data_IF_738547429182
#
_entry.id   IF_738547429182
#
_cell.length_a   1.000
_cell.length_b   1.000
_cell.length_c   1.000
_cell.angle_alpha   90.00
_cell.angle_beta   90.00
_cell.angle_gamma   90.00
#
_symmetry.space_group_name_H-M   'P 1'
#
loop_
_entity.id
_entity.type
_entity.pdbx_description
1 polymer ?
#
# COMPACT_ATOMS: atom_id res chain seq x y z
N UNK A 1 -22.79 2.94 -5.44
CA UNK A 1 -22.09 2.07 -5.87
C UNK A 1 -21.06 1.29 -4.43
N UNK A 2 -20.83 0.25 -4.25
CA UNK A 2 -20.38 -0.28 -2.68
C UNK A 2 -18.43 0.17 -3.40
N UNK A 3 -18.32 0.03 -2.02
CA UNK A 3 -16.50 0.00 -2.82
C UNK A 3 -15.87 -1.31 -3.43
N UNK A 4 -16.95 -2.46 -2.88
CA UNK A 4 -16.52 -3.78 -2.94
C UNK A 4 -16.48 -3.36 -4.57
N UNK A 5 -17.59 -3.50 -4.97
CA UNK A 5 -18.85 -3.08 -6.24
C UNK A 5 -17.24 -2.35 -7.17
N UNK A 6 -16.64 -1.39 -6.69
CA UNK A 6 -16.19 -0.52 -7.21
C UNK A 6 -14.49 -1.22 -7.86
N UNK A 7 -14.00 -2.33 -7.04
CA UNK A 7 -13.13 -3.06 -6.72
C UNK A 7 -13.13 -4.35 -7.96
N UNK A 8 -14.29 -4.76 -7.96
CA UNK A 8 -14.44 -5.77 -8.73
C UNK A 8 -14.67 -4.82 -10.16
N UNK A 9 -15.17 -4.23 -10.53
CA UNK A 9 -15.80 -3.26 -11.58
C UNK A 9 -13.99 -2.96 -11.75
N UNK A 10 -13.14 -2.61 -11.41
CA UNK A 10 -11.91 -1.65 -11.91
C UNK A 10 -10.86 -3.28 -12.55
N UNK A 11 -11.78 -5.06 -11.88
CA UNK A 11 -11.07 -6.05 -12.05
C UNK A 11 -9.58 -6.83 -11.08
N UNK A 12 -10.20 -5.98 -9.66
CA UNK A 12 -8.94 -6.05 -8.85
C UNK A 12 -9.55 -7.10 -8.02
N UNK A 13 -8.38 -7.83 -7.80
CA UNK A 13 -8.83 -9.15 -6.77
C UNK A 13 -7.94 -8.68 -5.73
N UNK A 14 -8.60 -8.62 -4.24
CA UNK A 14 -7.70 -8.26 -2.94
C UNK A 14 -6.65 -9.76 -2.75
N UNK A 15 -5.11 -9.36 -2.39
CA UNK A 15 -4.80 -10.72 -1.27
C UNK A 15 -4.44 -11.26 -0.37
N UNK A 16 -4.57 -11.99 -0.35
CA UNK A 16 -5.12 -12.54 1.77
C UNK A 16 -4.14 -11.44 2.37
N UNK A 17 -4.60 -11.18 3.38
CA UNK A 17 -3.64 -10.53 4.33
C UNK A 17 -2.82 -11.07 4.87
N UNK A 18 -1.70 -10.49 4.99
CA UNK A 18 -0.25 -11.22 5.71
C UNK A 18 -0.69 -10.58 6.82
N UNK A 19 -0.09 -11.94 7.78
CA UNK A 19 0.48 -11.87 9.07
C UNK A 19 1.86 -11.40 9.65
N UNK A 20 1.74 -10.79 10.82
CA UNK A 20 3.33 -10.62 11.16
C UNK A 20 3.44 -11.88 11.73
N UNK A 21 5.20 -11.57 11.74
CA UNK A 21 5.30 -12.73 12.72
C UNK A 21 6.34 -12.50 13.33
N UNK A 22 6.09 -11.43 14.48
CA UNK A 22 6.50 -10.62 15.43
C UNK A 22 5.71 -10.20 16.78
N UNK A 23 5.95 -9.58 17.45
CA UNK A 23 4.72 -9.50 18.39
C UNK A 23 4.31 -8.13 18.30
N UNK A 24 4.33 -7.61 17.23
CA UNK A 24 3.50 -6.54 16.53
C UNK A 24 2.41 -6.80 15.65
N UNK A 25 1.21 -6.38 15.27
CA UNK A 25 0.30 -6.51 14.83
C UNK A 25 -0.10 -5.75 13.23
N UNK A 26 -1.25 -6.11 12.51
CA UNK A 26 -0.88 -5.48 10.75
C UNK A 26 -1.80 -4.24 11.12
N UNK A 27 -2.52 -3.87 12.44
CA UNK A 27 -3.11 -2.97 12.36
C UNK A 27 -3.38 -1.79 13.92
N UNK A 28 -3.85 -1.12 14.05
CA UNK A 28 -4.20 -0.45 15.45
C UNK A 28 -5.40 0.34 14.96
N UNK A 29 -6.57 -0.12 15.33
CA UNK A 29 -7.39 0.87 15.99
C UNK A 29 -7.44 2.14 17.08
N UNK A 30 -7.52 2.88 17.11
CA UNK A 30 -7.64 3.74 18.10
C UNK A 30 -8.70 5.45 17.63
N UNK A 31 -9.62 5.33 18.39
CA UNK A 31 -10.73 5.98 18.30
C UNK A 31 -11.21 5.90 16.94
N UNK A 32 -11.44 6.70 15.66
CA UNK A 32 -11.83 6.28 14.22
C UNK A 32 -10.48 6.35 13.62
N UNK A 33 -9.56 6.32 14.21
CA UNK A 33 -8.21 5.79 13.46
C UNK A 33 -7.84 4.57 13.31
N UNK A 34 -7.06 4.43 12.35
CA UNK A 34 -6.56 2.89 11.98
C UNK A 34 -5.03 3.30 11.46
N UNK A 35 -4.25 3.06 12.11
CA UNK A 35 -2.67 3.05 11.87
C UNK A 35 -2.59 1.25 11.43
N UNK A 36 -1.97 1.31 10.02
CA UNK A 36 -1.31 0.31 9.24
C UNK A 36 -0.51 -0.22 9.01
N UNK A 37 0.28 -1.33 9.49
CA UNK A 37 1.56 -1.66 9.95
C UNK A 37 2.34 -1.46 8.21
N UNK A 38 3.55 -1.31 7.94
CA UNK A 38 4.10 -1.38 6.38
C UNK A 38 3.44 -2.50 6.09
N UNK A 39 3.46 -2.60 4.91
CA UNK A 39 3.14 -4.05 3.83
C UNK A 39 4.08 -3.73 2.54
N UNK A 40 4.61 -4.88 1.97
CA UNK A 40 5.80 -5.04 1.15
C UNK A 40 5.18 -5.44 -0.18
N UNK A 41 6.23 -5.17 -1.18
CA UNK A 41 5.34 -5.35 -2.43
C UNK A 41 5.39 -6.69 -3.25
N UNK A 42 4.95 -7.59 -2.07
CA UNK A 42 4.37 -8.87 -2.25
C UNK A 42 3.25 -9.29 -2.63
N UNK A 43 2.97 -10.49 -3.31
CA UNK A 43 1.93 -11.36 -3.52
C UNK A 43 1.90 -12.77 -3.31
N UNK A 44 0.72 -13.72 -4.39
CA UNK A 44 0.63 -15.18 -4.23
C UNK A 44 2.28 -15.52 -4.82
N UNK A 45 2.85 -15.04 -6.15
CA UNK A 45 3.86 -15.07 -6.74
C UNK A 45 5.17 -14.83 -6.28
N UNK A 46 5.39 -14.27 -5.46
CA UNK A 46 6.71 -13.94 -4.10
C UNK A 46 6.80 -12.09 -4.44
N UNK A 47 5.85 -11.56 -5.33
CA UNK A 47 6.29 -10.19 -5.47
C UNK A 47 7.23 -9.93 -6.70
N UNK A 48 7.87 -8.47 -5.99
CA UNK A 48 8.74 -7.79 -6.52
C UNK A 48 9.93 -7.22 -5.76
N UNK A 49 10.61 -7.62 -5.45
CA UNK A 49 12.29 -7.65 -4.90
C UNK A 49 13.59 -6.73 -5.93
N UNK A 50 13.83 -6.16 -5.14
CA UNK A 50 15.69 -5.43 -5.72
C UNK A 50 15.52 -3.93 -5.36
N UNK A 51 16.65 -3.87 -5.97
CA UNK A 51 16.86 -2.46 -5.67
C UNK A 51 15.96 -1.17 -7.59
N UNK A 52 15.25 -0.39 -7.07
CA UNK A 52 15.05 0.28 -8.33
C UNK A 52 16.16 1.06 -8.42
N UNK A 53 16.14 1.40 -10.04
CA UNK A 53 17.67 1.80 -10.38
C UNK A 53 18.47 0.84 -10.88
N UNK A 54 18.52 0.36 -10.37
CA UNK A 54 19.87 -1.29 -10.57
C UNK A 54 19.46 -2.27 -11.11
N UNK A 55 18.25 -2.84 -10.48
CA UNK A 55 17.84 -4.62 -10.84
C UNK A 55 16.02 -4.29 -11.12
N UNK A 56 15.78 -3.19 -10.82
CA UNK A 56 14.46 -3.17 -10.94
C UNK A 56 14.53 -1.79 -11.77
N UNK A 57 13.16 -1.89 -12.52
CA UNK A 57 12.97 -0.56 -13.73
C UNK A 57 11.90 0.10 -12.59
N UNK A 58 11.82 1.20 -13.23
CA UNK A 58 10.72 2.53 -12.58
C UNK A 58 9.50 2.01 -12.47
N UNK A 59 8.92 1.32 -14.14
CA UNK A 59 7.96 0.70 -14.11
C UNK A 59 7.95 -0.44 -13.18
N UNK A 60 8.64 -1.20 -13.06
CA UNK A 60 8.37 -2.74 -12.53
C UNK A 60 7.66 -1.92 -11.02
N UNK A 61 8.93 -0.80 -10.35
CA UNK A 61 8.84 -0.59 -9.20
C UNK A 61 7.21 0.34 -8.73
N UNK A 62 6.86 0.82 -9.84
CA UNK A 62 5.47 1.50 -9.59
C UNK A 62 4.56 0.33 -9.92
N UNK A 63 4.94 -1.20 -10.55
CA UNK A 63 3.92 -1.94 -10.32
C UNK A 63 3.76 -2.49 -8.62
N UNK A 64 5.05 -2.59 -7.74
CA UNK A 64 5.57 -2.87 -6.42
C UNK A 64 5.01 -2.18 -5.83
N UNK A 65 4.55 -0.97 -5.74
CA UNK A 65 3.79 0.13 -5.20
C UNK A 65 2.34 -0.13 -5.13
N UNK A 66 1.63 -0.25 -6.21
CA UNK A 66 0.29 -1.05 -6.29
C UNK A 66 -0.14 -2.13 -5.88
N UNK A 67 0.80 -3.44 -5.57
CA UNK A 67 1.11 -4.30 -4.59
C UNK A 67 0.83 -4.11 -3.23
N UNK A 68 1.63 -3.18 -3.17
CA UNK A 68 1.62 -2.27 -1.59
C UNK A 68 0.27 -1.75 -1.16
N UNK A 69 -0.26 -1.57 -2.34
CA UNK A 69 -1.51 -0.83 -2.60
C UNK A 69 -2.86 -1.96 -2.12
N UNK A 70 -2.77 -2.95 -2.35
CA UNK A 70 -3.71 -3.93 -2.54
C UNK A 70 -3.60 -4.28 -1.28
N UNK A 71 -2.81 -4.81 -0.55
CA UNK A 71 -2.11 -4.90 0.37
C UNK A 71 -2.63 -4.54 1.93
N UNK A 72 -2.47 -3.38 1.56
CA UNK A 72 -2.69 -2.11 2.43
C UNK A 72 -4.26 -1.99 2.30
N UNK A 73 -5.20 -2.17 1.12
CA UNK A 73 -6.88 -2.83 1.18
C UNK A 73 -7.24 -3.81 1.99
N UNK A 74 -6.74 -4.76 1.74
CA UNK A 74 -6.68 -6.30 2.37
C UNK A 74 -7.02 -5.75 3.83
N UNK A 75 -6.30 -5.36 4.89
CA UNK A 75 -5.61 -4.90 6.04
C UNK A 75 -7.10 -3.98 6.23
N UNK A 76 -7.59 -2.68 5.38
CA UNK A 76 -8.54 -1.94 5.43
C UNK A 76 -9.64 -2.96 5.29
N UNK A 77 -10.04 -3.67 5.09
CA UNK A 77 -11.11 -4.09 5.03
C UNK A 77 -11.10 -5.14 5.91
N UNK A 78 -10.51 -5.71 6.34
CA UNK A 78 -10.00 -6.63 7.66
C UNK A 78 -10.88 -6.07 8.89
N UNK A 79 -10.00 -4.54 9.22
CA UNK A 79 -10.23 -3.78 10.07
C UNK A 79 -11.55 -3.37 9.93
N UNK A 80 -12.77 -3.26 8.99
CA UNK A 80 -13.98 -2.93 8.73
C UNK A 80 -14.50 -3.87 8.62
N UNK A 81 -14.49 -5.27 9.25
CA UNK A 81 -15.07 -6.74 9.17
C UNK A 81 -15.59 -6.73 8.17
N UNK A 82 -15.11 -6.63 7.14
CA UNK A 82 -15.43 -7.04 5.28
C UNK A 82 -16.07 -5.70 4.53
N UNK A 83 -16.15 -4.44 5.27
CA UNK A 83 -17.15 -3.81 4.39
C UNK A 83 -16.38 -2.15 4.71
N UNK A 84 -15.68 -2.21 2.82
CA UNK A 84 -14.88 -0.57 2.48
C UNK A 84 -15.72 -0.03 2.84
N UNK A 85 -17.19 0.43 2.51
CA UNK A 85 -17.90 1.59 2.89
C UNK A 85 -17.75 2.45 4.26
N UNK A 86 -17.32 1.77 5.39
CA UNK A 86 -16.76 2.36 6.41
C UNK A 86 -15.78 2.79 6.38
N UNK A 87 -14.83 2.69 5.52
CA UNK A 87 -13.81 3.89 4.97
C UNK A 87 -14.39 5.48 4.78
N UNK A 88 -14.37 6.51 5.93
CA UNK A 88 -14.41 7.65 5.78
C UNK A 88 -13.03 8.55 4.57
N UNK A 89 -12.10 7.93 4.74
CA UNK A 89 -10.92 8.65 4.49
C UNK A 89 -9.42 7.99 4.19
N UNK A 90 -8.44 7.65 3.53
CA UNK A 90 -7.40 7.55 3.64
C UNK A 90 -6.35 8.60 3.57
N UNK A 91 -6.05 8.76 5.06
CA UNK A 91 -5.27 10.04 5.73
C UNK A 91 -3.98 10.15 5.37
N UNK A 92 -3.03 9.24 4.88
CA UNK A 92 -1.78 9.40 4.95
C UNK A 92 -1.36 7.95 4.50
N UNK A 93 -0.38 8.20 3.24
CA UNK A 93 0.81 7.08 2.94
C UNK A 93 1.75 7.48 3.37
N UNK A 94 2.82 6.13 3.94
CA UNK A 94 4.18 6.40 3.82
C UNK A 94 4.91 5.27 2.88
N UNK A 95 5.51 6.08 1.87
CA UNK A 95 6.05 5.08 1.41
C UNK A 95 7.47 5.17 1.04
N UNK A 96 8.49 3.99 1.04
CA UNK A 96 9.33 3.82 1.02
C UNK A 96 10.03 3.02 -0.33
N UNK A 97 10.89 3.12 -1.02
CA UNK A 97 11.68 2.90 -2.20
C UNK A 97 12.73 1.76 -1.88
N UNK A 98 13.16 1.21 -1.86
CA UNK A 98 14.57 0.65 -2.19
C UNK A 98 15.08 0.72 -3.14
N UNK A 99 15.87 1.62 -3.13
CA UNK A 99 16.59 2.87 -4.11
C UNK A 99 17.82 2.70 -4.20
N UNK A 100 18.26 2.71 -5.59
CA UNK A 100 20.17 2.63 -5.87
C UNK A 100 20.56 4.24 -6.06
N UNK A 101 21.74 4.52 -6.14
CA UNK A 101 21.91 6.08 -5.51
C UNK A 101 21.98 6.94 -6.34
N UNK A 102 21.52 6.74 -7.33
CA UNK A 102 21.36 7.34 -8.99
C UNK A 102 19.80 7.74 -8.91
N UNK A 103 19.14 6.84 -8.62
CA UNK A 103 17.50 6.79 -8.27
C UNK A 103 16.90 7.85 -7.78
N UNK A 104 16.34 9.15 -8.20
CA UNK A 104 15.73 10.43 -7.57
C UNK A 104 13.83 9.99 -7.94
N UNK A 105 13.54 9.37 -8.57
CA UNK A 105 12.14 9.65 -8.79
C UNK A 105 11.37 8.90 -8.13
N UNK A 106 11.54 9.27 -6.81
CA UNK A 106 10.79 8.24 -5.66
C UNK A 106 9.31 8.51 -5.57
N UNK A 107 8.71 10.07 -5.98
CA UNK A 107 7.55 10.09 -5.91
C UNK A 107 6.32 9.03 -6.58
N UNK A 108 7.34 9.25 -8.04
CA UNK A 108 6.48 8.55 -9.17
C UNK A 108 6.27 7.19 -8.74
N UNK A 109 7.12 6.47 -8.22
CA UNK A 109 7.21 4.89 -7.57
C UNK A 109 6.09 5.15 -6.46
N UNK A 110 5.48 5.88 -5.71
CA UNK A 110 4.75 5.72 -5.15
C UNK A 110 3.64 6.25 -5.35
N UNK A 111 3.59 6.84 -6.60
CA UNK A 111 1.66 7.04 -7.32
C UNK A 111 1.65 5.57 -8.18
N UNK A 112 1.63 4.98 -7.83
CA UNK A 112 1.37 3.55 -8.10
C UNK A 112 -0.10 2.96 -7.16
N UNK A 113 0.79 3.45 -5.57
CA UNK A 113 -0.30 3.25 -4.72
C UNK A 113 -1.41 4.25 -4.64
N UNK A 114 -0.71 5.81 -4.71
CA UNK A 114 -1.20 6.63 -4.54
C UNK A 114 -2.85 6.42 -6.02
N UNK A 115 -2.25 5.98 -6.77
CA UNK A 115 -3.54 5.93 -8.23
C UNK A 115 -4.65 5.21 -7.60
N UNK A 116 -3.92 4.06 -7.23
CA UNK A 116 -4.86 2.87 -6.58
C UNK A 116 -6.03 3.11 -5.35
N UNK A 117 -5.69 4.46 -4.78
CA UNK A 117 -6.63 4.70 -3.58
C UNK A 117 -7.62 5.33 -4.28
N UNK A 118 -6.99 6.65 -4.77
CA UNK A 118 -8.07 7.37 -5.39
C UNK A 118 -9.09 6.82 -6.29
N UNK A 119 -8.42 5.61 -7.06
CA UNK A 119 -9.22 4.42 -8.19
C UNK A 119 -10.32 4.20 -7.22
N UNK A 120 -9.85 3.19 -6.48
CA UNK A 120 -11.10 2.78 -5.37
C UNK A 120 -12.27 3.57 -4.73
N UNK A 121 -11.16 4.64 -3.77
CA UNK A 121 -12.00 5.45 -3.01
C UNK A 121 -12.32 6.62 -3.36
N UNK A 122 -11.94 6.95 -4.72
CA UNK A 122 -12.58 8.48 -5.30
C UNK A 122 -11.82 9.19 -4.40
N UNK A 123 -12.62 10.95 -4.19
CA UNK A 123 -12.02 11.75 -3.39
C UNK A 123 -11.87 10.94 -1.87
N UNK A 124 -12.07 10.77 -0.90
CA UNK A 124 -11.69 9.85 0.03
C UNK A 124 -10.09 9.08 -0.31
N UNK A 125 -10.08 8.25 -1.04
CA UNK A 125 -8.54 8.32 -1.58
C UNK A 125 -7.51 8.83 -1.26
N UNK A 126 -7.73 10.44 -1.83
CA UNK A 126 -6.77 11.67 -1.62
C UNK A 126 -6.26 11.78 -0.19
N UNK A 127 -4.87 11.28 0.12
CA UNK A 127 -4.16 11.79 0.88
C UNK A 127 -3.04 12.31 1.27
N UNK A 128 -2.97 12.64 2.36
CA UNK A 128 -1.09 13.46 2.47
C UNK A 128 -0.17 12.53 2.21
N UNK A 129 0.77 12.41 1.85
CA UNK A 129 1.86 11.80 2.03
C UNK A 129 3.59 11.95 2.18
N UNK A 130 4.25 10.76 2.50
CA UNK A 130 5.69 11.10 2.22
C UNK A 130 5.87 9.93 1.35
N UNK A 131 7.14 10.23 0.84
CA UNK A 131 7.65 8.90 -0.11
C UNK A 131 9.56 9.21 0.06
N UNK A 132 9.94 8.30 0.07
CA UNK A 132 11.44 8.78 0.33
C UNK A 132 12.07 7.01 -0.19
N UNK A 133 13.43 7.27 -0.43
CA UNK A 133 14.31 6.38 -0.63
C UNK A 133 14.92 6.11 0.56
N UNK A 134 15.22 4.20 0.45
CA UNK A 134 15.76 4.01 1.34
C UNK A 134 16.89 2.87 0.99
N UNK A 135 17.76 2.66 1.95
CA UNK A 135 18.91 1.75 1.33
C UNK A 135 18.43 0.29 1.31
N UNK A 136 17.92 -0.17 1.84
CA UNK A 136 17.48 -1.55 2.40
C UNK A 136 16.07 -1.87 2.52
N UNK A 137 14.89 -2.61 2.18
CA UNK A 137 13.81 -2.80 2.83
C UNK A 137 13.98 -4.25 3.29
N UNK A 138 13.21 -4.83 4.08
CA UNK A 138 13.09 -6.24 4.87
C UNK A 138 12.71 -7.35 3.74
N UNK A 139 13.81 -7.99 3.79
CA UNK A 139 13.39 -9.26 2.12
C UNK A 139 14.05 -8.87 1.51
N UNK A 140 14.40 -7.93 0.98
CA UNK A 140 15.08 -7.25 -0.44
C UNK A 140 13.78 -6.78 -1.41
N UNK A 141 12.39 -6.56 -0.39
CA UNK A 141 11.59 -5.79 -1.31
C UNK A 141 11.76 -4.34 -1.63
N UNK A 142 11.10 -4.57 -3.10
CA UNK A 142 11.78 -3.01 -3.69
C UNK A 142 10.86 -1.96 -3.00
N UNK A 143 9.77 -2.12 -2.37
CA UNK A 143 8.49 -1.10 -2.26
C UNK A 143 7.54 -1.65 -0.75
N UNK A 144 7.69 -0.72 0.40
CA UNK A 144 6.94 -0.75 1.30
C UNK A 144 6.39 0.45 1.68
N UNK A 145 5.04 0.27 2.15
CA UNK A 145 3.99 1.52 2.24
C UNK A 145 3.19 1.07 3.35
N UNK A 146 3.17 1.91 4.58
CA UNK A 146 1.85 2.31 5.50
C UNK A 146 0.97 3.23 5.52
N UNK A 147 0.34 2.72 6.20
CA UNK A 147 -1.21 4.07 5.98
C UNK A 147 -1.61 4.37 7.28
N UNK A 148 -2.37 5.88 7.59
CA UNK A 148 -3.11 5.57 8.11
C UNK A 148 -4.30 6.30 7.70
N UNK A 149 -5.90 5.49 8.45
CA UNK A 149 -7.14 5.83 7.53
C UNK A 149 -8.13 5.90 8.52
N UNK A 150 -9.17 6.63 8.73
CA UNK A 150 -10.19 6.77 9.44
C UNK A 150 -11.37 6.30 8.41
N UNK A 151 -12.10 5.50 9.67
CA UNK A 151 -13.38 4.82 9.39
C UNK A 151 -14.12 4.56 10.64
N UNK A 152 -16.04 4.63 10.12
CA UNK A 152 -16.78 4.85 11.02
C UNK A 152 -17.03 3.37 11.63
#
# INVERSE_FOLDING_TARGET
MSIEARIAELGLTLPEPAKPVASYVSYVRSGNQVTISGQLSNDASGGIKGTVGVDVTPEQATEAARLCGLNLITQIKAVCDGDLDRVVRIVKLGGFVQAGPDFIAIPAVINGCTDLMVEVFGDAGKHARSAVGVYKLPLGFAVEIDAIVEIR
#
